data_IF_677055654423
#
_entry.id   IF_677055654423
#
_cell.length_a   1.000
_cell.length_b   1.000
_cell.length_c   1.000
_cell.angle_alpha   90.00
_cell.angle_beta   90.00
_cell.angle_gamma   90.00
#
_symmetry.space_group_name_H-M   'P 1'
#
loop_
_entity.id
_entity.type
_entity.pdbx_description
1 polymer ?
#
# COMPACT_ATOMS: atom_id res chain seq x y z
N UNK A 1 35.12 5.16 28.52
CA UNK A 1 34.10 4.61 28.71
C UNK A 1 32.87 4.67 27.39
N UNK A 2 33.11 2.88 27.20
CA UNK A 2 33.02 2.09 26.04
C UNK A 2 31.28 2.60 26.01
N UNK A 3 31.02 2.64 24.66
CA UNK A 3 29.41 2.38 24.65
C UNK A 3 29.35 1.41 24.21
N UNK A 4 28.66 0.69 24.94
CA UNK A 4 28.43 -0.84 25.35
C UNK A 4 26.74 -0.54 25.06
N UNK A 5 26.33 -2.34 24.60
CA UNK A 5 25.65 -2.73 24.15
C UNK A 5 24.28 -2.36 24.87
N UNK A 6 24.45 -2.23 26.06
CA UNK A 6 23.10 -1.16 27.06
C UNK A 6 22.54 0.09 26.62
N UNK A 7 23.57 0.83 26.11
CA UNK A 7 24.12 2.31 25.60
C UNK A 7 23.43 2.09 24.15
N UNK A 8 23.22 1.61 23.40
CA UNK A 8 22.74 1.56 22.01
C UNK A 8 21.60 1.17 22.06
N UNK A 9 21.04 0.62 23.09
CA UNK A 9 19.66 -0.36 23.30
C UNK A 9 18.60 0.98 23.79
N UNK A 10 19.44 1.68 24.52
CA UNK A 10 18.79 2.79 25.28
C UNK A 10 18.54 4.31 24.00
N UNK A 11 19.63 4.12 23.34
CA UNK A 11 19.72 5.62 21.95
C UNK A 11 18.42 4.46 21.06
N UNK A 12 18.18 3.39 20.72
CA UNK A 12 17.80 2.93 20.04
C UNK A 12 15.95 2.72 20.43
N UNK A 13 15.76 2.52 21.77
CA UNK A 13 14.65 2.90 22.60
C UNK A 13 13.79 4.06 22.42
N UNK A 14 14.97 5.42 22.61
CA UNK A 14 14.55 6.98 22.79
C UNK A 14 14.29 7.14 21.17
N UNK A 15 14.89 6.53 19.93
CA UNK A 15 14.77 7.13 18.43
C UNK A 15 13.09 6.12 18.45
N UNK A 16 12.84 5.17 19.14
CA UNK A 16 11.33 4.67 18.84
C UNK A 16 10.29 5.17 19.63
N UNK A 17 10.73 5.76 20.34
CA UNK A 17 9.72 6.07 21.68
C UNK A 17 8.98 8.03 20.47
N UNK A 18 10.39 8.54 19.81
CA UNK A 18 10.40 9.75 19.62
C UNK A 18 9.68 9.70 17.87
N UNK A 19 10.20 8.58 17.14
CA UNK A 19 9.61 8.54 15.83
C UNK A 19 8.38 7.76 16.03
N UNK A 20 8.12 6.54 17.00
CA UNK A 20 7.46 5.86 17.07
C UNK A 20 8.21 4.20 16.64
N UNK A 21 7.04 2.85 16.39
CA UNK A 21 7.93 1.74 16.11
C UNK A 21 7.41 1.73 14.93
N UNK A 22 6.50 2.11 14.68
CA UNK A 22 5.57 1.83 12.56
C UNK A 22 6.89 3.14 11.55
N UNK A 23 7.31 4.18 12.61
CA UNK A 23 8.13 4.67 11.44
C UNK A 23 10.12 4.53 10.85
N UNK A 24 10.12 3.64 12.17
CA UNK A 24 10.95 3.22 11.78
C UNK A 24 11.08 1.99 10.87
N UNK A 25 10.27 0.92 10.45
CA UNK A 25 10.43 0.12 9.49
C UNK A 25 9.92 0.78 8.08
N UNK A 26 9.48 2.31 7.84
CA UNK A 26 8.66 3.16 7.13
C UNK A 26 9.81 3.56 6.67
N UNK A 27 10.51 4.35 7.21
CA UNK A 27 11.84 4.53 6.98
C UNK A 27 12.95 4.66 6.13
N UNK A 28 13.46 3.03 7.51
CA UNK A 28 14.19 2.30 6.54
C UNK A 28 14.14 1.47 5.27
N UNK A 29 12.44 1.07 5.14
CA UNK A 29 12.18 1.12 3.76
C UNK A 29 12.18 1.69 2.31
N UNK A 30 12.42 3.16 3.02
CA UNK A 30 12.33 4.34 1.76
C UNK A 30 13.97 4.30 1.77
N UNK A 31 14.50 4.78 2.22
CA UNK A 31 15.86 4.94 2.71
C UNK A 31 16.71 3.38 2.20
N UNK A 32 15.76 1.98 2.37
CA UNK A 32 16.75 1.11 1.68
C UNK A 32 16.80 0.78 0.40
N UNK A 33 15.34 1.52 -0.31
CA UNK A 33 15.31 1.52 -1.75
C UNK A 33 15.97 2.46 -2.03
N UNK A 34 16.37 3.49 -1.98
CA UNK A 34 17.26 4.33 -2.36
C UNK A 34 18.96 3.86 -2.31
N UNK A 35 19.31 3.32 -1.19
CA UNK A 35 20.37 3.04 -1.06
C UNK A 35 20.88 1.70 -1.70
N UNK A 36 19.50 0.65 -1.89
CA UNK A 36 19.72 -0.20 -3.20
C UNK A 36 20.38 0.26 -4.75
N UNK A 37 19.46 1.26 -4.99
CA UNK A 37 19.96 1.80 -6.39
C UNK A 37 21.40 2.92 -6.42
N UNK A 38 22.02 3.28 -5.16
CA UNK A 38 22.57 3.90 -5.04
C UNK A 38 24.03 2.78 -5.18
N UNK A 39 23.98 1.72 -4.12
CA UNK A 39 24.91 0.47 -4.05
C UNK A 39 24.62 -0.09 -5.84
N UNK A 40 24.32 -0.10 -6.06
CA UNK A 40 24.19 -0.22 -7.48
C UNK A 40 25.08 0.09 -8.50
N UNK A 41 25.05 1.75 -8.36
CA UNK A 41 25.85 2.69 -9.28
C UNK A 41 27.23 2.45 -8.97
N UNK A 42 27.35 2.76 -7.52
CA UNK A 42 28.93 2.36 -6.83
C UNK A 42 29.40 1.05 -7.58
N UNK A 43 28.46 0.07 -7.22
CA UNK A 43 28.95 -1.50 -7.20
C UNK A 43 29.58 -1.35 -9.13
N UNK A 44 28.80 -0.80 -9.67
CA UNK A 44 29.43 -0.44 -11.16
C UNK A 44 30.65 -0.13 -11.31
N UNK A 45 30.70 0.99 -10.57
CA UNK A 45 32.41 1.65 -10.87
C UNK A 45 33.16 1.22 -10.15
N UNK A 46 32.97 0.05 -8.66
CA UNK A 46 33.99 -0.41 -8.35
C UNK A 46 33.89 -2.09 -8.85
N UNK A 47 33.27 -2.32 -10.20
CA UNK A 47 33.33 -3.91 -10.37
C UNK A 47 34.05 -3.73 -12.01
N UNK A 48 34.22 -2.49 -12.56
CA UNK A 48 34.92 -2.07 -13.31
C UNK A 48 37.10 -2.33 -13.30
N UNK A 49 36.92 -2.22 -11.59
CA UNK A 49 38.35 -2.96 -11.25
C UNK A 49 38.65 -4.27 -10.65
N UNK A 50 37.40 -5.25 -11.22
CA UNK A 50 37.46 -6.42 -10.91
C UNK A 50 36.49 -7.33 -9.83
N UNK A 51 36.12 -8.08 -10.15
CA UNK A 51 35.52 -9.28 -9.78
C UNK A 51 33.73 -8.81 -8.91
N UNK A 52 32.95 -9.94 -9.95
CA UNK A 52 31.69 -10.66 -9.38
C UNK A 52 31.37 -10.40 -8.15
N UNK A 53 30.11 -9.77 -7.58
CA UNK A 53 29.65 -10.46 -6.46
C UNK A 53 28.05 -10.45 -6.67
N UNK A 54 27.64 -10.98 -6.77
CA UNK A 54 26.03 -11.61 -6.87
C UNK A 54 24.87 -10.92 -5.73
N UNK A 55 23.59 -10.74 -6.34
CA UNK A 55 22.66 -10.28 -5.82
C UNK A 55 22.08 -10.79 -4.27
N UNK A 56 21.97 -10.06 -3.04
CA UNK A 56 20.63 -10.99 -2.40
C UNK A 56 19.95 -9.26 -1.22
N UNK A 57 18.97 -9.38 -2.18
CA UNK A 57 17.94 -7.96 -1.51
C UNK A 57 16.36 -8.73 -1.37
N UNK A 58 16.08 -9.72 -0.57
CA UNK A 58 14.94 -10.55 -0.12
C UNK A 58 13.65 -9.94 -1.04
N UNK A 59 13.14 -10.83 -2.06
CA UNK A 59 11.71 -10.43 -2.37
C UNK A 59 10.55 -10.64 -1.17
N UNK A 60 10.29 -9.56 -0.21
CA UNK A 60 9.59 -9.92 0.67
C UNK A 60 8.39 -9.15 0.14
N UNK A 61 7.63 -10.49 -0.02
CA UNK A 61 6.01 -10.01 -0.25
C UNK A 61 5.61 -9.17 -0.92
N UNK A 62 5.10 -9.49 -2.36
CA UNK A 62 4.46 -8.97 -3.40
C UNK A 62 2.70 -9.31 -2.67
N UNK A 63 2.81 -9.53 -1.50
CA UNK A 63 1.43 -10.01 -1.11
C UNK A 63 0.83 -8.96 0.13
N UNK A 64 -0.64 -8.68 0.15
CA UNK A 64 -0.76 -7.57 1.11
C UNK A 64 -1.26 -6.12 0.19
N UNK A 65 -1.77 -6.51 -1.22
CA UNK A 65 -2.48 -4.71 -1.87
C UNK A 65 -3.04 -5.33 -3.08
N UNK A 66 -3.96 -6.08 -2.74
CA UNK A 66 -4.61 -6.26 -4.33
C UNK A 66 -5.09 -5.00 -5.12
N UNK A 67 -4.39 -5.41 -6.36
CA UNK A 67 -5.34 -4.15 -7.73
C UNK A 67 -6.52 -4.94 -8.05
N UNK A 68 -7.12 -5.03 -8.57
CA UNK A 68 -8.48 -5.26 -9.29
C UNK A 68 -9.42 -5.77 -8.42
N UNK A 69 -10.56 -4.70 -7.58
CA UNK A 69 -11.78 -4.29 -8.03
C UNK A 69 -12.62 -3.50 -8.41
N UNK A 70 -12.58 -3.40 -9.63
CA UNK A 70 -12.79 -2.37 -10.63
C UNK A 70 -12.86 -2.91 -11.79
N UNK A 71 -13.28 -4.37 -12.39
CA UNK A 71 -13.78 -4.90 -13.89
C UNK A 71 -15.29 -4.74 -13.28
N UNK A 72 -16.28 -4.34 -14.06
CA UNK A 72 -17.42 -4.00 -14.71
C UNK A 72 -17.73 -5.44 -14.94
N UNK A 73 -18.77 -5.99 -14.00
CA UNK A 73 -18.88 -7.51 -14.67
C UNK A 73 -20.38 -7.64 -14.69
N UNK A 74 -21.73 -7.30 -15.00
CA UNK A 74 -22.62 -7.43 -15.46
C UNK A 74 -23.54 -8.26 -15.00
N UNK A 75 -23.99 -7.57 -13.54
CA UNK A 75 -25.28 -8.23 -13.16
C UNK A 75 -26.63 -6.92 -12.21
N UNK A 76 -26.57 -5.80 -13.13
CA UNK A 76 -27.59 -5.12 -13.39
C UNK A 76 -28.06 -5.02 -14.36
N UNK A 77 -28.10 -6.72 -14.72
CA UNK A 77 -29.50 -6.98 -16.26
C UNK A 77 -30.86 -6.53 -15.09
N UNK A 78 -31.76 -5.83 -15.75
CA UNK A 78 -33.42 -6.10 -16.07
C UNK A 78 -33.98 -5.90 -14.70
N UNK A 79 -34.98 -4.39 -14.64
CA UNK A 79 -35.70 -4.48 -13.70
C UNK A 79 -36.71 -3.23 -13.45
N UNK A 80 -36.99 -2.89 -15.01
CA UNK A 80 -38.29 -2.46 -15.04
C UNK A 80 -38.53 -0.54 -14.18
N UNK A 81 -38.24 0.35 -15.01
CA UNK A 81 -38.92 1.60 -14.23
C UNK A 81 -40.19 1.70 -13.81
N UNK A 82 -40.85 1.59 -12.30
CA UNK A 82 -42.05 1.93 -12.20
C UNK A 82 -42.66 3.21 -12.27
N UNK A 83 -43.35 3.49 -13.30
CA UNK A 83 -44.07 4.23 -13.78
C UNK A 83 -44.89 4.59 -12.39
N UNK A 84 -45.02 5.51 -11.80
CA UNK A 84 -46.35 6.66 -10.78
C UNK A 84 -46.98 7.40 -11.71
N UNK A 85 -47.65 6.75 -12.83
CA UNK A 85 -48.69 7.08 -13.40
C UNK A 85 -49.74 7.71 -12.07
N UNK A 86 -50.33 8.28 -11.46
CA UNK A 86 -51.08 8.64 -10.54
C UNK A 86 -52.77 9.00 -10.87
N UNK A 87 -52.72 9.10 -12.47
CA UNK A 87 -53.70 9.11 -13.13
C UNK A 87 -54.63 8.20 -13.00
N UNK A 88 -55.45 8.32 -12.00
CA UNK A 88 -57.36 7.82 -11.89
C UNK A 88 -57.68 9.28 -10.64
N UNK A 89 -57.89 10.52 -11.11
CA UNK A 89 -59.10 11.38 -10.78
C UNK A 89 -59.58 12.22 -11.62
N UNK A 90 -60.41 11.12 -12.21
CA UNK A 90 -61.31 11.14 -12.90
C UNK A 90 -62.14 10.34 -13.29
N UNK A 91 -63.31 10.20 -13.16
CA UNK A 91 -64.43 8.90 -13.09
C UNK A 91 -65.32 9.03 -11.55
N UNK A 92 -66.51 10.02 -11.95
CA UNK A 92 -67.67 9.15 -12.26
C UNK A 92 -68.60 8.48 -11.03
N UNK A 93 -69.34 8.94 -10.12
CA UNK A 93 -70.64 8.54 -10.53
C UNK A 93 -71.17 7.49 -10.08
N UNK A 94 -72.09 7.52 -9.58
CA UNK A 94 -73.60 6.18 -9.04
C UNK A 94 -73.32 6.60 -7.17
N UNK A 95 -74.20 7.56 -6.84
CA UNK A 95 -75.78 6.88 -6.79
C UNK A 95 -75.61 6.13 -5.52
N UNK A 96 -75.97 6.31 -4.29
CA UNK A 96 -76.82 5.64 -3.02
C UNK A 96 -76.91 6.42 -2.13
#
# INVERSE_FOLDING_TARGET
MSLGPMEIGLILLAILLLFGYKKLPDASRSLGRSLRIFKGEIKSMKDDDGGKTADDGIPVSREIAAPVRATDIDARSGGSPRRHDGALSTGLDGAR
#
